data_IF_194728815439
#
_entry.id   IF_194728815439
#
_cell.length_a   1.000
_cell.length_b   1.000
_cell.length_c   1.000
_cell.angle_alpha   90.00
_cell.angle_beta   90.00
_cell.angle_gamma   90.00
#
_symmetry.space_group_name_H-M   'P 1'
#
loop_
_entity.id
_entity.type
_entity.pdbx_description
1 polymer ?
#
# COMPACT_ATOMS: atom_id res chain seq x y z
N UNK A 1 14.36 75.51 0.84
CA UNK A 1 13.51 75.15 0.30
C UNK A 1 13.79 73.54 -0.34
N UNK A 2 15.22 73.26 -0.41
CA UNK A 2 15.65 72.15 -1.55
C UNK A 2 15.55 70.57 -0.66
N UNK A 3 15.58 71.05 0.47
CA UNK A 3 15.59 69.85 1.49
C UNK A 3 14.28 69.21 1.98
N UNK A 4 13.14 70.46 1.65
CA UNK A 4 12.04 69.98 2.44
C UNK A 4 11.09 69.09 0.77
N UNK A 5 11.64 69.47 -0.49
CA UNK A 5 11.48 69.10 -1.27
C UNK A 5 12.51 67.39 -1.78
N UNK A 6 13.03 67.41 -1.12
CA UNK A 6 13.97 66.13 -1.12
C UNK A 6 13.53 65.18 0.02
N UNK A 7 13.07 65.41 1.02
CA UNK A 7 12.12 64.52 2.14
C UNK A 7 10.74 64.73 1.28
N UNK A 8 10.30 65.30 0.44
CA UNK A 8 8.66 64.79 0.67
C UNK A 8 8.79 63.71 -1.10
N UNK A 9 9.84 63.89 -1.72
CA UNK A 9 10.33 62.86 -2.91
C UNK A 9 10.21 61.61 -2.44
N UNK A 10 11.32 61.52 -1.40
CA UNK A 10 12.40 60.30 -0.76
C UNK A 10 11.35 59.30 0.38
N UNK A 11 10.39 59.94 0.54
CA UNK A 11 9.05 59.07 1.72
C UNK A 11 8.58 58.20 0.33
N UNK A 12 7.59 58.62 -0.35
CA UNK A 12 7.54 57.77 -1.16
C UNK A 12 8.02 56.93 -1.57
N UNK A 13 8.98 56.99 -2.46
CA UNK A 13 10.14 55.74 -3.23
C UNK A 13 10.03 54.93 -1.71
N UNK A 14 10.51 54.94 -0.69
CA UNK A 14 11.29 54.31 0.68
C UNK A 14 9.98 53.70 1.26
N UNK A 15 8.89 53.89 0.86
CA UNK A 15 7.11 53.28 1.41
C UNK A 15 6.99 52.23 0.33
N UNK A 16 7.12 52.53 -0.93
CA UNK A 16 6.87 51.69 -2.32
C UNK A 16 8.29 50.34 -2.59
N UNK A 17 9.74 50.82 -1.84
CA UNK A 17 10.63 49.87 -1.84
C UNK A 17 10.17 48.46 -0.49
N UNK A 18 9.83 49.52 0.82
CA UNK A 18 9.40 48.40 2.00
C UNK A 18 7.95 47.64 1.35
N UNK A 19 7.33 48.06 0.95
CA UNK A 19 5.86 47.57 0.13
C UNK A 19 6.24 46.41 -0.74
N UNK A 20 7.19 46.61 -1.69
CA UNK A 20 7.45 45.18 -2.75
C UNK A 20 8.46 44.41 -1.52
N UNK A 21 9.23 44.48 -0.63
CA UNK A 21 10.11 44.07 0.09
C UNK A 21 8.85 43.12 1.03
N UNK A 22 7.99 43.80 2.07
CA UNK A 22 7.09 43.49 2.68
C UNK A 22 6.16 42.38 1.61
N UNK A 23 5.81 42.22 0.24
CA UNK A 23 5.10 41.62 -0.15
C UNK A 23 6.07 40.42 -1.00
N UNK A 24 6.83 40.64 -1.37
CA UNK A 24 7.88 39.77 -1.30
C UNK A 24 7.95 38.00 -0.68
N UNK A 25 8.69 39.11 0.69
CA UNK A 25 8.86 38.22 2.13
C UNK A 25 7.33 37.54 2.33
N UNK A 26 6.43 38.39 2.46
CA UNK A 26 4.98 37.72 2.85
C UNK A 26 4.63 36.25 1.54
N UNK A 27 5.14 37.12 0.09
CA UNK A 27 4.82 35.77 -0.69
C UNK A 27 5.64 34.37 -0.40
N UNK A 28 6.63 34.41 -0.31
CA UNK A 28 7.73 33.71 0.05
C UNK A 28 7.36 32.70 1.40
N UNK A 29 6.59 33.51 2.67
CA UNK A 29 6.18 32.82 3.73
C UNK A 29 5.26 32.14 3.46
N UNK A 30 3.88 32.63 2.57
CA UNK A 30 3.08 31.63 1.85
C UNK A 30 3.16 30.64 1.26
N UNK A 31 4.38 30.50 0.43
CA UNK A 31 5.05 29.43 -0.20
C UNK A 31 5.62 28.31 0.48
N UNK A 32 6.33 28.59 1.33
CA UNK A 32 6.64 28.07 2.88
C UNK A 32 5.79 26.95 3.18
N UNK A 33 4.99 27.97 3.74
CA UNK A 33 3.43 27.68 4.40
C UNK A 33 2.72 26.46 3.95
N UNK A 34 2.56 26.27 2.06
CA UNK A 34 1.78 25.54 1.68
C UNK A 34 2.91 24.25 1.11
N UNK A 35 4.24 24.60 1.06
CA UNK A 35 4.77 23.37 0.85
C UNK A 35 4.69 22.36 1.91
N UNK A 36 4.95 23.22 3.14
CA UNK A 36 4.83 22.46 4.92
C UNK A 36 3.74 21.47 4.73
N UNK A 37 2.49 22.39 4.66
CA UNK A 37 1.03 22.07 4.39
C UNK A 37 0.80 20.64 3.46
N UNK A 38 1.48 20.57 2.06
CA UNK A 38 1.77 19.38 1.38
C UNK A 38 2.40 18.17 1.73
N UNK A 39 3.97 18.58 2.51
CA UNK A 39 4.52 17.64 2.74
C UNK A 39 3.31 17.11 4.11
N UNK A 40 3.27 17.56 4.98
CA UNK A 40 2.07 17.14 5.94
C UNK A 40 0.83 16.34 5.45
N UNK A 41 0.22 16.51 4.39
CA UNK A 41 -0.89 15.90 3.93
C UNK A 41 -0.07 14.30 3.41
N UNK A 42 0.93 14.68 2.63
CA UNK A 42 1.72 13.85 1.84
C UNK A 42 1.94 12.36 3.13
N UNK A 43 2.58 12.78 4.13
CA UNK A 43 3.12 12.20 5.46
C UNK A 43 1.93 11.38 5.91
N UNK A 44 0.61 11.89 5.95
CA UNK A 44 -0.38 11.60 6.53
C UNK A 44 -1.38 10.33 5.72
N UNK A 45 -1.06 10.65 4.47
CA UNK A 45 -1.71 9.79 3.54
C UNK A 45 -1.06 8.38 3.25
N UNK A 46 0.70 9.03 3.15
CA UNK A 46 1.58 7.90 3.28
C UNK A 46 1.44 6.91 4.40
N UNK A 47 1.47 7.45 5.12
CA UNK A 47 0.82 6.40 6.57
C UNK A 47 -0.23 5.73 6.58
N UNK A 48 -1.45 6.21 6.16
CA UNK A 48 -2.67 5.25 5.73
C UNK A 48 -2.26 4.59 4.99
N UNK A 49 -1.69 4.97 3.43
CA UNK A 49 -1.53 3.76 2.35
C UNK A 49 -0.67 3.07 3.12
N UNK A 50 0.61 2.79 3.68
CA UNK A 50 1.36 2.01 4.12
C UNK A 50 0.96 0.95 5.10
N UNK A 51 -0.09 1.38 6.29
CA UNK A 51 -1.04 0.85 6.84
C UNK A 51 -1.47 -0.85 6.10
N UNK A 52 -2.95 -0.06 5.11
CA UNK A 52 -3.66 -1.07 4.32
C UNK A 52 -2.88 -1.86 3.28
N UNK A 53 -1.50 -1.19 2.85
CA UNK A 53 -0.73 -2.15 2.03
C UNK A 53 0.17 -3.53 2.90
N UNK A 54 0.34 -2.95 3.93
CA UNK A 54 0.93 -3.77 4.90
C UNK A 54 -0.10 -5.36 5.18
N UNK A 55 -1.95 -4.85 5.52
CA UNK A 55 -2.61 -5.45 5.59
C UNK A 55 -3.02 -6.00 4.75
N UNK A 56 -2.79 -5.88 3.32
CA UNK A 56 -3.25 -6.51 1.96
C UNK A 56 -2.22 -7.37 1.80
N UNK A 57 -0.48 -7.49 2.49
CA UNK A 57 0.26 -8.25 1.97
C UNK A 57 -0.08 -9.28 3.10
N UNK A 58 -0.12 -8.96 4.36
CA UNK A 58 -0.43 -9.91 4.87
C UNK A 58 -1.48 -11.04 4.40
N UNK A 59 -2.46 -10.62 4.54
CA UNK A 59 -3.91 -11.38 3.40
C UNK A 59 -3.11 -12.48 2.77
N UNK A 60 -2.52 -11.39 1.24
CA UNK A 60 -2.24 -12.72 0.00
C UNK A 60 -0.78 -13.17 0.82
N UNK A 61 0.37 -13.17 1.66
CA UNK A 61 1.17 -14.13 2.06
C UNK A 61 0.41 -15.26 2.99
N UNK A 62 -1.04 -15.24 3.80
CA UNK A 62 -1.66 -16.10 4.23
C UNK A 62 -1.98 -17.22 3.20
N UNK A 63 -2.18 -16.69 2.17
CA UNK A 63 -3.12 -17.48 0.62
C UNK A 63 -1.87 -17.89 -0.04
N UNK A 64 -0.86 -17.31 -0.43
CA UNK A 64 0.83 -18.06 -0.41
C UNK A 64 0.88 -18.99 -0.37
N UNK A 65 0.96 -18.64 1.02
CA UNK A 65 1.23 -20.05 2.03
C UNK A 65 0.41 -21.52 2.13
N UNK A 66 -0.83 -20.90 2.24
CA UNK A 66 -1.95 -22.01 1.55
C UNK A 66 -1.69 -22.89 0.23
N UNK A 67 -1.34 -22.04 -0.73
CA UNK A 67 -1.35 -22.63 -1.92
C UNK A 67 0.22 -23.47 -1.71
N UNK A 68 1.44 -22.72 -1.12
CA UNK A 68 2.23 -23.99 -1.10
C UNK A 68 2.43 -25.15 -0.36
N UNK A 69 1.51 -24.98 0.56
CA UNK A 69 0.98 -26.55 1.47
C UNK A 69 0.13 -27.33 0.53
N UNK A 70 -0.71 -26.79 -0.39
CA UNK A 70 -1.63 -27.71 -1.25
C UNK A 70 -0.78 -28.51 -2.43
N UNK A 71 0.69 -26.77 -2.94
CA UNK A 71 1.53 -28.09 -4.13
C UNK A 71 2.08 -28.95 -3.25
N UNK A 72 2.51 -28.66 -2.08
CA UNK A 72 3.37 -29.88 -1.03
C UNK A 72 2.50 -31.22 -1.19
N UNK A 73 1.25 -30.63 -0.50
CA UNK A 73 0.54 -32.24 -0.49
C UNK A 73 0.42 -32.75 -1.75
N UNK A 74 0.25 -31.76 -3.19
CA UNK A 74 0.24 -32.56 -4.56
C UNK A 74 1.29 -33.56 -4.63
N UNK A 75 2.31 -32.81 -4.73
CA UNK A 75 3.66 -33.35 -4.72
C UNK A 75 4.11 -34.81 -4.11
N UNK A 76 3.91 -34.90 -2.61
CA UNK A 76 3.68 -35.76 -1.82
C UNK A 76 2.74 -36.79 -2.25
N UNK A 77 1.89 -36.47 -2.86
CA UNK A 77 0.79 -37.93 -3.31
C UNK A 77 0.71 -38.25 -4.58
N UNK A 78 1.39 -37.50 -5.38
CA UNK A 78 1.98 -37.77 -6.78
C UNK A 78 3.40 -38.55 -6.52
N UNK A 79 4.18 -38.60 -5.73
CA UNK A 79 5.68 -38.83 -5.61
C UNK A 79 5.21 -40.40 -4.68
N UNK A 80 4.24 -40.52 -4.05
CA UNK A 80 3.88 -41.99 -3.46
C UNK A 80 2.86 -42.54 -4.33
N UNK A 81 2.60 -42.15 -5.66
CA UNK A 81 2.45 -43.08 -6.43
C UNK A 81 3.10 -43.69 -7.70
N UNK A 82 4.48 -42.70 -7.65
CA UNK A 82 5.41 -43.08 -8.28
C UNK A 82 6.56 -44.39 -7.93
N UNK A 83 6.48 -43.81 -6.55
CA UNK A 83 7.48 -44.54 -5.74
C UNK A 83 7.59 -46.28 -5.69
N UNK A 84 6.49 -46.72 -6.15
CA UNK A 84 5.92 -48.72 -6.20
C UNK A 84 7.12 -49.03 -6.58
N UNK A 85 7.37 -50.57 -6.34
CA UNK A 85 8.18 -51.78 -7.05
C UNK A 85 7.15 -52.10 -7.82
N UNK A 86 8.34 -52.43 -8.94
CA UNK A 86 7.62 -53.11 -10.24
C UNK A 86 7.22 -54.29 -9.63
N UNK A 87 5.86 -54.71 -9.50
CA UNK A 87 4.97 -55.42 -9.77
C UNK A 87 4.17 -55.40 -8.53
N UNK A 88 3.87 -54.66 -8.23
CA UNK A 88 2.72 -54.28 -7.40
C UNK A 88 1.51 -53.72 -8.56
N UNK A 89 0.66 -53.73 -8.66
CA UNK A 89 -0.56 -54.23 -9.30
C UNK A 89 -1.42 -52.58 -9.47
N UNK A 90 -1.51 -51.83 -8.13
CA UNK A 90 -2.44 -50.70 -8.02
C UNK A 90 -1.27 -49.39 -7.81
N UNK A 91 -1.20 -48.95 -8.45
CA UNK A 91 -0.69 -47.31 -8.13
C UNK A 91 -1.13 -46.40 -6.69
N UNK A 92 -2.27 -47.13 -6.08
CA UNK A 92 -2.94 -46.63 -5.37
C UNK A 92 -3.24 -47.45 -4.36
N UNK A 93 -2.68 -47.19 -2.32
CA UNK A 93 -2.68 -48.02 -1.72
C UNK A 93 -3.22 -47.36 -0.52
N UNK A 94 -2.84 -47.69 0.92
CA UNK A 94 -3.05 -46.92 1.99
C UNK A 94 -2.13 -45.93 2.07
N UNK A 95 -1.18 -45.67 1.59
CA UNK A 95 -0.33 -44.65 1.77
C UNK A 95 -1.00 -43.54 1.24
N UNK A 96 -0.92 -43.80 -0.08
CA UNK A 96 -1.62 -42.90 -1.40
C UNK A 96 -3.13 -42.37 -0.72
N UNK A 97 -3.93 -43.35 -0.31
CA UNK A 97 -5.08 -42.69 0.07
C UNK A 97 -5.08 -41.86 1.19
N UNK A 98 -4.12 -41.86 2.12
CA UNK A 98 -3.73 -40.92 3.18
C UNK A 98 -3.36 -39.29 2.52
N UNK A 99 -2.33 -39.31 1.68
CA UNK A 99 -1.73 -38.59 1.02
C UNK A 99 -2.96 -37.58 0.45
N UNK A 100 -4.00 -38.61 0.05
CA UNK A 100 -4.98 -38.00 -1.07
C UNK A 100 -6.26 -37.26 -0.38
N UNK A 101 -6.15 -37.78 0.88
CA UNK A 101 -6.96 -37.29 2.05
C UNK A 101 -6.37 -36.07 2.42
N UNK A 102 -4.92 -36.15 2.60
CA UNK A 102 -4.11 -34.45 3.04
C UNK A 102 -4.23 -33.79 2.29
N UNK A 103 -4.20 -34.20 0.86
CA UNK A 103 -4.39 -33.32 -0.45
C UNK A 103 -5.32 -32.13 -0.20
N UNK A 104 -6.52 -33.02 -0.62
CA UNK A 104 -8.08 -32.81 -0.87
C UNK A 104 -8.56 -31.47 0.65
N UNK A 105 -7.93 -32.19 1.50
CA UNK A 105 -8.18 -31.44 3.03
C UNK A 105 -7.15 -29.89 3.00
N UNK A 106 -5.91 -30.18 2.26
CA UNK A 106 -5.22 -28.64 2.04
C UNK A 106 -5.72 -27.66 0.90
N UNK A 107 -6.25 -28.87 -0.14
CA UNK A 107 -7.00 -27.73 -0.75
C UNK A 107 -8.06 -27.50 -0.33
N UNK A 108 -9.20 -27.86 0.56
CA UNK A 108 -10.02 -27.07 1.02
C UNK A 108 -9.50 -26.02 1.99
N UNK A 109 -8.71 -26.55 3.26
CA UNK A 109 -8.47 -25.06 3.70
C UNK A 109 -7.94 -23.97 3.15
N UNK A 110 -7.39 -24.29 1.91
CA UNK A 110 -7.04 -22.98 1.10
C UNK A 110 -8.04 -21.93 0.22
N UNK A 111 -9.15 -22.94 -0.21
CA UNK A 111 -10.20 -23.02 -0.66
C UNK A 111 -10.99 -21.48 0.12
N UNK A 112 -11.40 -22.39 1.57
CA UNK A 112 -12.03 -21.55 2.60
C UNK A 112 -11.36 -19.99 3.20
N UNK A 113 -9.62 -20.63 3.11
CA UNK A 113 -8.97 -18.76 3.27
C UNK A 113 -8.85 -17.80 2.47
N UNK A 114 -9.48 -18.38 1.15
CA UNK A 114 -9.01 -17.68 -0.33
C UNK A 114 -10.60 -17.02 -0.02
N UNK A 115 -11.88 -17.61 0.06
CA UNK A 115 -12.74 -17.02 0.53
C UNK A 115 -13.48 -16.36 1.51
N UNK A 116 -12.52 -16.38 2.39
CA UNK A 116 -12.26 -15.15 3.63
C UNK A 116 -11.67 -14.02 3.40
N UNK A 117 -10.44 -14.21 3.33
CA UNK A 117 -9.36 -13.20 2.53
C UNK A 117 -9.76 -12.55 1.56
N UNK A 118 -10.13 -12.70 0.17
CA UNK A 118 -11.11 -12.18 -0.43
C UNK A 118 -11.63 -10.90 -0.67
N UNK A 119 -12.39 -10.65 0.21
CA UNK A 119 -13.39 -9.39 0.71
C UNK A 119 -12.88 -8.97 1.01
N UNK A 120 -11.46 -9.26 2.25
CA UNK A 120 -11.11 -8.44 3.15
C UNK A 120 -9.82 -7.61 2.04
N UNK A 121 -9.17 -8.17 1.20
CA UNK A 121 -8.23 -7.52 0.55
C UNK A 121 -9.18 -6.55 -0.59
N UNK A 122 -10.12 -7.06 -0.68
CA UNK A 122 -10.79 -5.99 -1.76
C UNK A 122 -11.65 -5.02 -0.82
N UNK A 123 -11.38 -5.25 0.50
CA UNK A 123 -12.20 -3.60 1.28
C UNK A 123 -10.90 -3.22 1.20
N UNK A 124 -9.88 -3.75 1.54
CA UNK A 124 -8.69 -2.79 1.61
C UNK A 124 -8.13 -2.18 0.04
N UNK A 125 -8.53 -2.61 -0.62
CA UNK A 125 -8.10 -2.13 -2.15
C UNK A 125 -9.34 -1.07 -2.24
N UNK A 126 -10.40 -1.04 -1.72
CA UNK A 126 -11.26 0.00 -2.17
C UNK A 126 -10.97 1.01 -1.27
N UNK A 127 -10.38 0.91 0.27
CA UNK A 127 -9.97 2.10 1.02
C UNK A 127 -8.59 2.57 0.20
N UNK A 128 -7.41 1.53 -0.50
CA UNK A 128 -6.80 2.68 -1.12
C UNK A 128 -7.05 3.27 -1.80
N UNK A 129 -8.35 3.03 -2.94
CA UNK A 129 -8.74 3.81 -3.92
C UNK A 129 -9.45 5.20 -2.58
N UNK A 130 -10.09 5.27 -1.74
CA UNK A 130 -10.74 6.34 -1.54
C UNK A 130 -9.75 7.43 -0.44
N UNK A 131 -8.66 6.41 -0.13
CA UNK A 131 -7.28 7.67 0.37
C UNK A 131 -6.75 7.98 -1.00
N UNK A 132 -6.61 7.60 -2.01
CA UNK A 132 -5.91 8.50 -3.15
C UNK A 132 -6.85 9.57 -3.66
N UNK A 133 -8.51 9.12 -3.68
CA UNK A 133 -9.09 10.26 -4.01
C UNK A 133 -8.65 11.41 -2.90
N UNK A 134 -9.22 11.18 -1.93
CA UNK A 134 -9.22 12.24 -0.64
C UNK A 134 -7.78 12.74 -0.84
N UNK A 135 -6.22 12.32 -0.79
CA UNK A 135 -5.20 13.03 -0.88
C UNK A 135 -5.20 13.48 -2.19
N UNK A 136 -5.72 13.54 -3.12
CA UNK A 136 -6.17 14.66 -4.49
C UNK A 136 -6.99 15.58 -3.99
N UNK A 137 -8.06 15.38 -3.78
CA UNK A 137 -8.97 16.40 -3.15
C UNK A 137 -8.45 17.26 -2.40
N UNK A 138 -7.41 17.08 -1.16
CA UNK A 138 -6.79 18.11 -0.42
C UNK A 138 -5.33 18.81 -1.35
N UNK A 139 -5.49 18.33 -2.53
CA UNK A 139 -4.00 19.13 -2.95
C UNK A 139 -4.85 20.03 -3.79
#
# INVERSE_FOLDING_TARGET
MGAIIALTISKPVEIRMFKTEIDAELHKAQLEKQREYLAQIDSIYEGRIFIENNEKDRLLKEIAQKELDVSTAIKDFNDELKERPEGSTTGYGPDAERKEIIMKDRQKECEELRQRNQPLIDAANARLKEIEIEKQGER
#
